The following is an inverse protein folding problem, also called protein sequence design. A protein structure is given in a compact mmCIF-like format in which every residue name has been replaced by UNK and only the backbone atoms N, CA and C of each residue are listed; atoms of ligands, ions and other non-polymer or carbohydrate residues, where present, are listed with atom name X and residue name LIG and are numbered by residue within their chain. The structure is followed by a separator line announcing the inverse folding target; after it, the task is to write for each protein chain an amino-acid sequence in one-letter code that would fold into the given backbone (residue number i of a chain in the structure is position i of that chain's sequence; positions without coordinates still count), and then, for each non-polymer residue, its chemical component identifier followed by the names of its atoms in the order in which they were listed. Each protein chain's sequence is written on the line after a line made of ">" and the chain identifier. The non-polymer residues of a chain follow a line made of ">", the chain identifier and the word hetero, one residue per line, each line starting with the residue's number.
data_IF_447808767845
#
_entry.id   IF_447808767845
#
_cell.length_a   1.000
_cell.length_b   1.000
_cell.length_c   1.000
_cell.angle_alpha   90.00
_cell.angle_beta   90.00
_cell.angle_gamma   90.00
#
_symmetry.space_group_name_H-M   'P 1'
#
loop_
_entity.id
_entity.type
_entity.pdbx_description
1 polymer ?
#
# COMPACT_ATOMS: atom_id res chain seq x y z
N UNK A 1 -11.45 -9.72 -4.07
CA UNK A 1 -10.50 -9.85 -3.35
C UNK A 1 -9.40 -10.92 -3.63
N UNK A 2 -7.90 -10.98 -2.90
CA UNK A 2 -6.97 -11.75 -2.80
C UNK A 2 -7.08 -12.89 -2.53
N UNK A 3 -6.18 -13.59 -3.27
CA UNK A 3 -6.46 -15.13 -3.15
C UNK A 3 -5.97 -15.17 -1.48
N UNK A 4 -4.79 -14.81 -1.51
CA UNK A 4 -3.57 -14.57 -0.23
C UNK A 4 -4.37 -13.78 0.91
N UNK A 5 -4.61 -14.53 1.96
CA UNK A 5 -4.83 -13.98 3.03
C UNK A 5 -3.88 -13.07 3.69
N UNK A 6 -2.61 -13.33 3.58
CA UNK A 6 -1.17 -12.75 3.70
C UNK A 6 -0.86 -11.63 3.04
N UNK A 7 -1.62 -11.55 1.28
CA UNK A 7 -1.85 -10.29 0.98
C UNK A 7 -2.65 -9.28 1.38
N UNK A 8 -3.49 -9.80 1.65
CA UNK A 8 -4.66 -9.14 2.01
C UNK A 8 -4.44 -8.29 3.76
N UNK A 9 -3.60 -8.79 4.29
CA UNK A 9 -3.36 -8.71 5.76
C UNK A 9 -2.46 -8.00 5.17
N UNK A 10 -0.91 -7.96 4.49
CA UNK A 10 -0.36 -6.58 4.22
C UNK A 10 -1.27 -5.65 3.31
N UNK A 11 -2.08 -5.27 2.40
CA UNK A 11 -2.60 -4.43 2.69
C UNK A 11 -3.47 -3.57 3.39
N UNK A 12 -4.24 -4.39 4.32
CA UNK A 12 -4.50 -3.66 5.41
C UNK A 12 -3.59 -2.64 6.33
N UNK A 13 -2.52 -3.42 6.77
CA UNK A 13 -1.36 -2.51 7.08
C UNK A 13 -0.71 -1.14 6.43
N UNK A 14 -0.78 -1.60 4.72
CA UNK A 14 -0.88 -0.38 4.14
C UNK A 14 -1.70 0.59 4.56
N UNK A 15 -2.96 0.34 4.29
CA UNK A 15 -3.80 0.92 4.77
C UNK A 15 -4.27 1.79 5.86
N UNK A 16 -3.80 0.94 6.87
CA UNK A 16 -3.40 1.63 8.37
C UNK A 16 -2.40 2.47 8.33
N UNK A 17 -1.47 2.57 7.81
CA UNK A 17 -0.21 3.32 7.71
C UNK A 17 -0.50 4.92 6.86
N UNK A 18 -1.08 4.51 5.50
CA UNK A 18 -1.45 5.54 4.84
C UNK A 18 -1.94 6.82 5.25
N UNK A 19 -3.20 6.12 6.17
CA UNK A 19 -4.34 6.94 7.22
C UNK A 19 -3.37 7.35 8.16
N UNK A 20 -2.33 7.56 8.58
CA UNK A 20 -1.71 7.91 9.66
C UNK A 20 -1.05 9.35 9.38
N UNK A 21 -1.04 9.54 7.49
CA UNK A 21 -0.80 10.83 6.98
C UNK A 21 0.25 11.44 7.32
N UNK A 22 1.62 10.86 7.98
CA UNK A 22 3.00 11.34 7.97
C UNK A 22 3.82 10.95 6.63
N UNK A 23 4.87 11.26 7.05
CA UNK A 23 5.89 11.29 5.78
C UNK A 23 6.36 9.73 6.37
N UNK A 24 6.84 9.22 7.27
CA UNK A 24 7.08 7.84 7.70
C UNK A 24 5.86 6.88 7.44
N UNK A 25 4.58 7.32 7.66
CA UNK A 25 3.49 6.13 7.59
C UNK A 25 3.09 6.40 5.93
N UNK A 26 3.20 7.42 5.24
CA UNK A 26 3.20 6.88 3.70
C UNK A 26 4.64 6.51 3.20
N UNK A 27 5.72 6.04 3.61
CA UNK A 27 6.78 5.42 3.49
C UNK A 27 6.36 3.65 3.73
N UNK A 28 5.96 3.26 4.75
CA UNK A 28 5.49 1.91 5.44
C UNK A 28 4.47 1.54 4.59
N UNK A 29 3.42 2.30 4.36
CA UNK A 29 2.63 1.52 3.35
C UNK A 29 2.76 1.54 1.91
N UNK A 30 3.84 2.50 1.07
CA UNK A 30 4.56 2.08 -0.08
C UNK A 30 4.68 0.35 0.28
N UNK A 31 5.65 0.34 1.54
CA UNK A 31 6.31 -0.55 1.74
C UNK A 31 5.45 -2.42 1.77
N UNK A 32 4.49 -1.75 2.82
CA UNK A 32 2.86 -2.90 2.65
C UNK A 32 2.80 -3.26 1.31
N UNK A 33 2.11 -2.23 0.32
CA UNK A 33 1.43 -2.39 -0.51
C UNK A 33 2.59 -2.99 -1.68
N UNK A 34 3.72 -2.76 -1.78
CA UNK A 34 4.97 -3.83 -3.09
C UNK A 34 4.85 -4.88 -2.00
N UNK A 35 5.12 -5.36 -0.58
CA UNK A 35 4.98 -6.95 -0.44
C UNK A 35 3.43 -7.53 -0.81
N UNK A 36 2.19 -7.08 -1.04
CA UNK A 36 1.69 -7.37 -1.02
C UNK A 36 1.32 -7.61 -2.45
N UNK A 37 1.49 -6.75 -3.35
CA UNK A 37 1.86 -6.85 -5.20
C UNK A 37 2.49 -8.21 -4.98
N UNK A 38 4.18 -8.55 -4.43
CA UNK A 38 5.10 -9.55 -4.14
C UNK A 38 4.19 -10.92 -3.90
N UNK A 39 3.82 -10.95 -2.75
CA UNK A 39 2.44 -12.11 -2.79
C UNK A 39 1.93 -12.20 -3.78
N UNK A 40 1.02 -11.08 -4.17
CA UNK A 40 -0.56 -11.80 -5.26
C UNK A 40 -0.03 -10.87 -6.14
N UNK A 41 0.68 -10.67 -7.60
CA UNK A 41 1.08 -10.22 -8.47
C UNK A 41 -0.37 -9.38 -9.41
N UNK A 42 -1.14 -10.29 -8.57
CA UNK A 42 -3.13 -9.79 -9.66
C UNK A 42 -3.94 -8.96 -8.36
N UNK A 43 -3.25 -8.24 -7.56
CA UNK A 43 -3.87 -8.04 -6.30
C UNK A 43 -4.47 -6.55 -6.69
N UNK A 44 -5.31 -5.77 -7.05
CA UNK A 44 -5.75 -4.72 -7.93
C UNK A 44 -5.89 -3.20 -6.69
N UNK A 45 -6.13 -4.13 -5.46
CA UNK A 45 -5.93 -2.86 -4.32
C UNK A 45 -4.70 -2.72 -3.45
N UNK A 46 -3.89 -3.43 -3.98
CA UNK A 46 -2.22 -2.78 -3.80
C UNK A 46 -1.85 -2.31 -4.42
N UNK A 47 -1.86 -2.36 -5.73
CA UNK A 47 -1.85 -0.88 -6.89
C UNK A 47 -2.28 0.14 -6.77
N UNK A 48 -3.87 0.07 -6.24
CA UNK A 48 -4.72 1.50 -6.50
C UNK A 48 -3.52 2.33 -4.74
N UNK A 49 -3.61 1.36 -3.79
CA UNK A 49 -3.02 1.80 -2.81
C UNK A 49 -1.59 2.63 -2.99
N UNK A 50 -0.58 1.89 -3.58
CA UNK A 50 0.40 2.48 -4.45
C UNK A 50 0.50 3.30 -4.97
N UNK A 51 0.19 3.77 -6.10
CA UNK A 51 -0.45 4.92 -7.17
C UNK A 51 -1.14 5.89 -6.24
N UNK A 52 -2.01 5.57 -5.18
CA UNK A 52 -2.32 6.98 -4.43
C UNK A 52 -1.11 7.32 -3.18
N UNK A 53 -0.07 6.39 -2.45
CA UNK A 53 0.95 7.33 -2.03
C UNK A 53 1.73 7.60 -3.03
N UNK A 54 2.23 7.93 -4.08
CA UNK A 54 3.08 8.07 -4.76
C UNK A 54 2.44 9.25 -5.67
N UNK A 55 1.42 9.24 -5.71
CA UNK A 55 0.35 10.65 -5.88
C UNK A 55 0.44 11.55 -4.89
N UNK A 56 0.61 11.50 -3.82
CA UNK A 56 0.27 12.23 -2.39
C UNK A 56 1.97 12.85 -2.40
N UNK A 57 3.08 11.90 -2.90
CA UNK A 57 4.49 12.65 -3.05
C UNK A 57 4.91 13.37 -3.60
N UNK A 58 4.16 13.35 -4.98
CA UNK A 58 4.30 13.89 -5.70
C UNK A 58 3.79 15.21 -5.74
N UNK A 59 2.54 15.84 -5.28
CA UNK A 59 1.78 16.85 -4.71
C UNK A 59 2.54 18.00 -3.77
N UNK A 60 3.37 16.70 -2.54
CA UNK A 60 4.14 17.63 -1.64
C UNK A 60 5.66 17.98 -2.21
N UNK A 61 5.81 18.24 -3.23
CA UNK A 61 6.65 18.74 -3.67
C UNK A 61 6.61 19.93 -4.56
#
# INVERSE_FOLDING_TARGET
>A
MPTSVEAYNLYLKGRYFWNKRTEEGLQKSIEFFQQAIDLEPAYALAYAGLSGNILNRATLL
#
